data_IF_821696396355
#
_entry.id   IF_821696396355
#
_cell.length_a   1.000
_cell.length_b   1.000
_cell.length_c   1.000
_cell.angle_alpha   90.00
_cell.angle_beta   90.00
_cell.angle_gamma   90.00
#
_symmetry.space_group_name_H-M   'P 1'
#
loop_
_entity.id
_entity.type
_entity.pdbx_description
1 polymer ?
#
# COMPACT_ATOMS: atom_id res chain seq x y z
N UNK A 1 13.31 -19.31 -11.67
CA UNK A 1 12.65 -20.14 -10.55
C UNK A 1 12.49 -21.27 -10.44
N UNK A 2 12.51 -22.07 -9.30
CA UNK A 2 12.33 -23.32 -9.01
C UNK A 2 11.10 -23.74 -8.29
N UNK A 3 10.46 -24.90 -8.67
CA UNK A 3 9.42 -25.35 -8.12
C UNK A 3 9.65 -25.50 -6.76
N UNK A 4 9.14 -25.31 -5.83
CA UNK A 4 9.22 -25.87 -4.07
C UNK A 4 9.34 -27.49 -4.09
N UNK A 5 10.15 -27.94 -3.49
CA UNK A 5 10.02 -29.65 -3.25
C UNK A 5 8.53 -30.12 -2.92
N UNK A 6 8.10 -31.23 -3.64
CA UNK A 6 7.15 -32.05 -3.42
C UNK A 6 6.23 -31.82 -1.94
N UNK A 7 7.40 -32.27 -1.07
CA UNK A 7 7.33 -32.33 0.53
C UNK A 7 7.16 -30.79 1.44
N UNK A 8 7.70 -30.00 0.53
CA UNK A 8 7.70 -28.38 1.25
C UNK A 8 6.56 -28.11 0.50
N UNK A 9 5.75 -28.08 -0.46
CA UNK A 9 4.63 -27.84 -1.40
C UNK A 9 3.36 -28.43 0.13
N UNK A 10 3.24 -29.42 0.60
CA UNK A 10 2.26 -29.97 1.12
C UNK A 10 2.42 -29.26 2.39
N UNK A 11 4.08 -29.17 3.19
CA UNK A 11 3.93 -28.70 4.56
C UNK A 11 3.86 -27.40 4.62
N UNK A 12 4.03 -26.14 4.05
CA UNK A 12 4.47 -24.80 4.19
C UNK A 12 2.69 -24.79 3.55
N UNK A 13 1.94 -23.89 4.68
CA UNK A 13 0.64 -22.87 4.57
C UNK A 13 0.67 -22.16 4.46
N UNK A 14 0.88 -21.31 3.40
CA UNK A 14 -0.10 -19.44 3.49
C UNK A 14 -1.36 -19.28 3.74
N UNK A 15 -1.29 -18.10 4.81
CA UNK A 15 -2.45 -17.68 5.44
C UNK A 15 -3.02 -16.79 4.49
N UNK A 16 -4.26 -16.86 4.14
CA UNK A 16 -4.92 -15.90 3.25
C UNK A 16 -4.24 -14.62 3.43
N UNK A 17 -4.20 -13.92 2.26
CA UNK A 17 -3.09 -12.70 2.41
C UNK A 17 -4.73 -11.31 2.85
N UNK A 18 -4.36 -10.54 3.41
CA UNK A 18 -5.75 -9.27 3.73
C UNK A 18 -5.54 -8.45 2.58
N UNK A 19 -6.75 -8.42 2.23
CA UNK A 19 -7.43 -7.30 1.26
C UNK A 19 -7.12 -5.65 1.79
N UNK A 20 -7.19 -4.87 0.95
CA UNK A 20 -6.60 -3.42 1.21
C UNK A 20 -5.68 -2.79 3.03
N UNK A 21 -4.57 -3.02 2.24
CA UNK A 21 -3.43 -2.93 3.12
C UNK A 21 -2.71 -2.02 2.59
N UNK A 22 -2.63 -1.13 1.32
CA UNK A 22 -1.99 0.37 1.14
C UNK A 22 -1.24 0.55 2.25
N UNK A 23 -0.16 1.33 2.34
CA UNK A 23 0.90 2.12 3.40
C UNK A 23 -0.10 3.30 3.26
N UNK A 24 -0.69 4.05 2.32
CA UNK A 24 -0.84 5.72 2.47
C UNK A 24 -2.08 5.42 2.84
N UNK A 25 -3.37 4.64 1.98
CA UNK A 25 -4.84 4.87 2.45
C UNK A 25 -5.28 3.53 3.55
N UNK A 26 -4.35 2.88 4.16
CA UNK A 26 -5.14 1.76 5.18
C UNK A 26 -4.32 1.73 6.41
N UNK A 27 -3.36 2.66 6.61
CA UNK A 27 -2.30 3.02 8.06
C UNK A 27 -3.20 2.40 9.35
N UNK A 28 -4.26 2.41 9.74
CA UNK A 28 -5.23 2.02 10.33
C UNK A 28 -5.48 0.44 10.47
N UNK A 29 -5.64 0.10 9.51
CA UNK A 29 -6.00 -1.26 9.26
C UNK A 29 -4.94 -2.06 9.36
N UNK A 30 -3.58 -1.77 9.26
CA UNK A 30 -1.88 -2.26 9.18
C UNK A 30 -1.78 -1.90 10.66
N UNK A 31 -1.85 -1.69 11.28
CA UNK A 31 -1.70 -0.83 12.86
C UNK A 31 -2.55 -2.20 13.40
N UNK A 32 -3.69 -2.25 13.21
CA UNK A 32 -5.07 -2.63 13.83
C UNK A 32 -4.77 -4.86 13.50
N UNK A 33 -4.17 -5.09 12.54
CA UNK A 33 -3.54 -6.21 12.25
C UNK A 33 -2.32 -6.41 12.72
N UNK A 34 -1.26 -5.38 13.07
CA UNK A 34 -0.15 -5.79 14.00
C UNK A 34 -0.55 -6.08 14.88
N UNK A 35 -1.21 -5.30 16.12
CA UNK A 35 -1.68 -5.50 17.47
C UNK A 35 -2.68 -6.92 17.35
N UNK A 36 -3.24 -7.12 16.66
CA UNK A 36 -3.95 -8.61 16.32
C UNK A 36 -3.35 -9.77 16.24
N UNK A 37 -1.89 -9.72 15.46
CA UNK A 37 -0.78 -10.41 15.14
C UNK A 37 0.48 -10.52 16.64
N UNK A 38 0.65 -9.39 17.03
CA UNK A 38 1.25 -9.35 18.43
C UNK A 38 0.30 -10.07 19.65
N UNK A 39 -0.91 -10.32 19.83
CA UNK A 39 -1.89 -10.59 20.52
C UNK A 39 -1.66 -12.42 20.22
N UNK A 40 -2.02 -12.63 19.01
CA UNK A 40 -2.32 -14.10 19.06
C UNK A 40 -0.76 -14.92 19.15
N UNK A 41 -0.06 -14.07 18.48
CA UNK A 41 1.92 -15.07 18.32
C UNK A 41 2.92 -14.66 19.48
N UNK A 42 2.29 -13.60 19.88
CA UNK A 42 3.50 -13.12 20.83
C UNK A 42 3.79 -14.12 21.95
N UNK A 43 2.72 -14.63 22.70
CA UNK A 43 2.94 -16.24 23.54
C UNK A 43 3.33 -17.25 23.04
N UNK A 44 2.99 -17.55 21.66
CA UNK A 44 3.27 -18.90 20.99
C UNK A 44 4.28 -19.14 21.09
N UNK A 45 4.94 -20.72 21.00
CA UNK A 45 5.64 -21.73 20.91
C UNK A 45 6.13 -21.44 19.65
N UNK A 46 7.21 -21.72 18.89
CA UNK A 46 7.58 -21.97 17.51
C UNK A 46 7.49 -20.76 16.61
N UNK A 47 7.30 -19.69 17.13
CA UNK A 47 7.39 -18.25 16.27
C UNK A 47 8.85 -17.98 15.25
N UNK A 48 8.51 -17.74 14.43
CA UNK A 48 9.92 -17.11 13.45
C UNK A 48 9.55 -15.67 12.78
N UNK A 49 10.55 -14.85 13.20
CA UNK A 49 10.00 -13.63 12.19
C UNK A 49 11.49 -13.48 11.31
N UNK A 50 10.69 -13.21 10.28
CA UNK A 50 12.13 -13.03 8.90
C UNK A 50 12.18 -12.05 8.19
N UNK A 51 13.03 -10.95 7.27
CA UNK A 51 13.26 -9.95 6.97
C UNK A 51 14.46 -10.03 6.04
N UNK A 52 14.72 -9.43 4.87
CA UNK A 52 15.74 -9.42 4.49
C UNK A 52 15.88 -7.50 3.72
N UNK A 53 17.31 -7.34 3.89
CA UNK A 53 18.23 -6.04 3.68
C UNK A 53 18.98 -5.97 2.97
N UNK A 54 18.58 -5.08 1.86
CA UNK A 54 19.34 -5.20 0.75
C UNK A 54 18.41 -4.23 -0.53
N UNK A 55 18.95 -4.16 -1.69
CA UNK A 55 19.93 -4.12 -2.11
C UNK A 55 21.06 -3.56 -1.48
N UNK A 56 22.31 -4.22 -0.74
CA UNK A 56 23.84 -3.33 -0.69
C UNK A 56 24.97 -3.43 -1.88
N UNK A 57 26.04 -2.72 -1.99
CA UNK A 57 26.81 -2.75 -3.44
C UNK A 57 27.15 -4.44 -3.99
N UNK A 58 27.07 -4.36 -5.44
CA UNK A 58 26.88 -5.58 -5.95
C UNK A 58 25.72 -6.15 -5.81
N UNK A 59 25.29 -6.10 -5.36
CA UNK A 59 23.28 -6.70 -5.21
C UNK A 59 24.08 -7.79 -4.23
N UNK A 60 23.89 -7.37 -3.31
CA UNK A 60 24.09 -8.58 -2.15
C UNK A 60 23.07 -8.10 -0.89
N UNK A 61 22.37 -8.94 -0.67
CA UNK A 61 21.34 -9.11 0.42
C UNK A 61 21.95 -9.48 2.00
N UNK A 62 21.15 -9.81 2.67
CA UNK A 62 21.36 -9.87 3.81
C UNK A 62 19.86 -10.25 4.27
N UNK A 63 19.40 -11.64 4.86
CA UNK A 63 19.05 -12.00 5.52
C UNK A 63 18.63 -12.41 6.89
N UNK A 64 17.89 -12.10 8.27
CA UNK A 64 17.70 -12.57 9.41
C UNK A 64 16.48 -12.95 9.66
N UNK A 65 17.14 -14.50 10.83
CA UNK A 65 15.73 -15.31 11.35
C UNK A 65 15.95 -15.06 12.39
N UNK A 66 14.36 -14.11 13.38
CA UNK A 66 14.55 -13.95 14.75
C UNK A 66 13.13 -14.86 15.32
N UNK A 67 14.04 -15.51 16.65
CA UNK A 67 12.98 -16.31 17.46
C UNK A 67 13.22 -16.35 19.17
N UNK A 68 12.14 -15.76 19.50
CA UNK A 68 11.76 -15.62 20.96
C UNK A 68 13.10 -14.17 21.07
N UNK A 69 12.57 -13.40 20.18
CA UNK A 69 13.83 -11.89 20.33
C UNK A 69 14.91 -12.13 20.19
N UNK A 70 15.80 -13.36 19.43
CA UNK A 70 17.46 -14.11 19.22
C UNK A 70 17.32 -13.86 17.79
N UNK A 71 18.56 -13.15 17.26
CA UNK A 71 19.08 -13.99 16.02
C UNK A 71 18.98 -15.04 15.98
N UNK A 72 18.71 -16.16 15.55
CA UNK A 72 19.20 -17.76 15.40
C UNK A 72 19.45 -17.96 14.21
N UNK A 73 19.48 -17.00 12.93
CA UNK A 73 20.10 -17.77 11.76
C UNK A 73 19.93 -16.00 11.12
N UNK A 74 21.08 -16.23 10.19
CA UNK A 74 21.27 -14.98 8.75
C UNK A 74 22.27 -15.23 7.58
N UNK A 75 21.81 -14.97 6.31
CA UNK A 75 22.93 -15.34 5.18
C UNK A 75 23.14 -14.31 4.67
N UNK A 76 24.42 -13.71 4.26
CA UNK A 76 24.08 -13.11 2.98
C UNK A 76 24.62 -13.40 1.58
N UNK A 77 23.73 -13.13 0.70
CA UNK A 77 23.88 -13.42 -0.44
C UNK A 77 23.52 -13.01 -1.37
N UNK A 78 23.75 -13.35 -2.49
CA UNK A 78 23.42 -12.30 -3.95
C UNK A 78 21.86 -12.48 -4.77
N UNK A 79 21.33 -11.23 -4.66
CA UNK A 79 19.90 -11.97 -5.58
C UNK A 79 19.78 -10.16 -6.55
N UNK A 80 18.88 -11.04 -6.88
CA UNK A 80 18.17 -9.97 -8.30
C UNK A 80 16.95 -8.92 -8.16
N UNK A 81 16.15 -9.29 -6.81
CA UNK A 81 15.53 -8.52 -5.74
C UNK A 81 15.21 -8.56 -4.67
N UNK A 82 14.92 -7.92 -4.02
CA UNK A 82 14.77 -7.95 -2.51
C UNK A 82 13.40 -9.49 -2.49
N UNK A 83 12.38 -9.28 -3.33
CA UNK A 83 11.24 -10.83 -3.05
C UNK A 83 12.02 -11.95 -2.71
N UNK A 84 13.11 -12.09 -3.86
CA UNK A 84 14.14 -13.26 -3.53
C UNK A 84 14.93 -13.28 -2.45
N UNK A 85 15.56 -12.60 -1.75
CA UNK A 85 15.84 -12.61 -0.35
C UNK A 85 15.08 -12.73 0.48
N UNK A 86 13.54 -12.59 0.75
CA UNK A 86 12.78 -12.46 1.37
C UNK A 86 12.26 -14.12 1.28
N UNK A 87 12.27 -14.88 -0.18
CA UNK A 87 11.84 -15.72 -0.19
C UNK A 87 13.18 -17.00 0.83
N UNK A 88 14.38 -16.72 0.49
CA UNK A 88 14.98 -16.97 1.07
C UNK A 88 15.01 -16.92 2.81
N UNK A 89 14.88 -15.84 3.15
CA UNK A 89 14.47 -15.78 4.42
C UNK A 89 13.18 -16.82 5.04
N UNK A 90 12.54 -16.80 4.70
CA UNK A 90 11.32 -17.66 4.53
C UNK A 90 11.89 -19.13 4.44
N UNK A 91 12.91 -19.81 3.80
CA UNK A 91 12.94 -20.72 3.28
C UNK A 91 14.31 -21.22 4.73
N UNK A 92 14.76 -20.53 4.89
CA UNK A 92 16.13 -20.33 6.42
C UNK A 92 15.09 -20.40 7.51
N UNK A 93 13.68 -19.67 7.81
CA UNK A 93 13.22 -19.85 8.76
C UNK A 93 12.35 -21.37 8.80
N UNK A 94 12.07 -21.94 8.11
CA UNK A 94 11.38 -23.15 7.63
C UNK A 94 12.27 -24.11 7.69
N UNK A 95 13.95 -23.90 7.71
CA UNK A 95 14.51 -24.78 7.94
C UNK A 95 14.92 -25.17 9.50
N UNK A 96 14.21 -24.62 10.20
CA UNK A 96 14.44 -24.94 11.59
C UNK A 96 13.43 -25.70 12.13
N UNK A 97 13.66 -27.27 13.03
CA UNK A 97 12.65 -28.16 13.19
C UNK A 97 11.98 -27.42 14.22
N UNK A 98 11.88 -26.42 14.66
CA UNK A 98 11.07 -25.95 16.36
C UNK A 98 10.33 -24.84 15.17
N UNK A 99 10.60 -24.62 14.46
CA UNK A 99 9.31 -23.50 13.30
C UNK A 99 8.05 -24.09 12.87
N UNK A 100 7.08 -23.30 13.27
CA UNK A 100 5.49 -23.77 13.31
C UNK A 100 4.96 -22.78 12.70
N UNK A 101 4.96 -21.44 13.28
CA UNK A 101 4.92 -20.01 12.47
C UNK A 101 6.07 -19.23 11.73
N UNK A 102 5.87 -18.48 10.56
CA UNK A 102 6.86 -17.66 9.90
C UNK A 102 6.45 -16.41 9.72
N UNK A 103 6.38 -15.24 10.31
CA UNK A 103 6.32 -14.40 9.70
C UNK A 103 7.18 -13.24 9.09
N UNK A 104 6.16 -12.98 8.16
CA UNK A 104 7.29 -11.94 6.85
C UNK A 104 6.50 -10.78 7.21
N UNK A 105 7.01 -9.24 6.38
CA UNK A 105 5.58 -8.63 6.04
C UNK A 105 6.04 -7.97 4.36
N UNK A 106 6.98 -9.39 3.83
CA UNK A 106 7.19 -9.48 2.25
C UNK A 106 5.94 -10.58 1.60
N UNK A 107 5.01 -9.33 1.28
CA UNK A 107 3.53 -9.95 0.10
C UNK A 107 3.61 -10.63 -0.93
N UNK A 108 5.29 -10.16 -1.46
CA UNK A 108 5.32 -10.74 -2.45
C UNK A 108 6.00 -12.44 -2.28
N UNK A 109 7.21 -12.36 -1.59
CA UNK A 109 7.35 -13.67 -0.89
C UNK A 109 6.49 -14.68 -0.87
N UNK A 110 5.71 -14.26 0.35
CA UNK A 110 4.05 -15.01 0.30
C UNK A 110 3.13 -15.60 -0.68
N UNK A 111 3.11 -14.68 -1.66
CA UNK A 111 2.18 -14.84 -2.82
C UNK A 111 3.37 -16.04 -3.77
N UNK A 112 4.50 -15.92 -3.72
CA UNK A 112 5.24 -16.61 -4.56
C UNK A 112 5.21 -17.94 -4.07
N UNK A 113 5.64 -18.09 -2.68
CA UNK A 113 5.71 -19.83 -2.10
C UNK A 113 4.29 -20.32 -2.30
N UNK A 114 2.89 -19.48 -1.85
CA UNK A 114 1.58 -20.08 -2.22
C UNK A 114 1.50 -20.55 -3.60
N UNK A 115 2.03 -20.16 -4.88
CA UNK A 115 2.24 -20.56 -5.87
C UNK A 115 3.31 -21.67 -6.41
N UNK A 116 4.05 -21.88 -5.06
CA UNK A 116 4.68 -22.84 -4.84
C UNK A 116 6.40 -22.74 -5.81
N UNK A 117 6.81 -21.61 -6.13
CA UNK A 117 8.01 -21.32 -6.70
C UNK A 117 8.74 -20.35 -5.52
N UNK A 118 10.09 -20.20 -5.75
CA UNK A 118 11.14 -19.94 -5.13
C UNK A 118 12.26 -19.85 -5.85
N UNK A 119 13.45 -19.00 -5.59
CA UNK A 119 14.70 -19.44 -5.97
C UNK A 119 15.90 -20.34 -5.39
N UNK A 120 16.96 -20.10 -6.36
CA UNK A 120 17.44 -21.24 -5.99
C UNK A 120 18.18 -21.46 -5.00
N UNK A 121 18.80 -20.68 -4.38
CA UNK A 121 18.95 -20.62 -2.57
C UNK A 121 18.22 -21.28 -1.92
N UNK A 122 16.58 -20.61 -1.77
CA UNK A 122 15.64 -21.49 -1.14
C UNK A 122 15.47 -22.62 -1.73
N UNK A 123 15.39 -22.96 -2.76
CA UNK A 123 15.02 -24.30 -3.32
C UNK A 123 16.33 -25.55 -2.69
N UNK A 124 17.76 -25.03 -2.35
CA UNK A 124 18.65 -25.77 -1.81
C UNK A 124 18.71 -25.81 -0.26
N UNK A 125 18.21 -24.88 0.26
CA UNK A 125 17.54 -24.96 1.43
C UNK A 125 16.78 -26.27 1.64
N UNK A 126 15.21 -25.97 1.21
CA UNK A 126 14.28 -27.02 1.12
C UNK A 126 14.86 -28.53 0.56
N UNK A 127 15.57 -28.75 0.15
CA UNK A 127 16.31 -30.16 -0.76
C UNK A 127 17.06 -30.08 0.70
N UNK A 128 17.92 -29.94 1.18
CA UNK A 128 18.86 -30.02 2.16
C UNK A 128 17.91 -30.58 3.39
N UNK A 129 16.98 -30.19 3.97
CA UNK A 129 16.18 -30.16 5.22
C UNK A 129 15.10 -31.50 4.81
N UNK A 130 15.43 -31.88 3.92
CA UNK A 130 14.16 -33.14 3.28
C UNK A 130 15.23 -34.20 3.38
N UNK A 131 16.83 -34.24 3.56
CA UNK A 131 17.32 -35.93 3.40
C UNK A 131 17.30 -36.45 5.05
N UNK A 132 16.90 -35.54 6.46
CA UNK A 132 16.74 -36.61 6.94
C UNK A 132 15.51 -36.84 7.66
N UNK A 133 14.57 -36.63 7.00
CA UNK A 133 13.47 -36.13 7.86
C UNK A 133 11.88 -35.67 6.79
N UNK A 134 11.16 -35.93 6.99
CA UNK A 134 9.84 -35.24 6.18
C UNK A 134 9.65 -33.91 7.28
N UNK A 135 9.51 -32.78 6.13
CA UNK A 135 8.82 -31.58 7.06
C UNK A 135 7.79 -31.40 7.71
N UNK A 136 7.81 -31.02 8.96
CA UNK A 136 6.92 -30.66 9.43
C UNK A 136 6.00 -29.26 9.03
N UNK A 137 4.34 -29.34 9.10
CA UNK A 137 3.89 -28.62 8.84
C UNK A 137 4.18 -26.91 9.15
N UNK A 138 3.75 -25.99 8.48
CA UNK A 138 4.42 -24.77 8.70
C UNK A 138 3.07 -23.45 8.32
N UNK A 139 3.05 -22.49 8.71
CA UNK A 139 2.39 -21.75 8.52
C UNK A 139 2.59 -20.21 8.43
N UNK A 140 3.22 -19.40 6.93
CA UNK A 140 3.37 -18.66 7.04
C UNK A 140 2.62 -17.00 6.79
N UNK A 141 2.83 -16.19 7.25
CA UNK A 141 1.41 -15.49 7.81
C UNK A 141 2.77 -13.96 7.61
N UNK A 142 1.92 -13.18 6.83
CA UNK A 142 2.15 -11.78 6.42
C UNK A 142 1.54 -10.61 7.63
N UNK A 143 2.74 -9.64 7.64
CA UNK A 143 2.64 -8.95 8.84
C UNK A 143 2.59 -7.43 8.02
N UNK A 144 2.03 -6.20 8.16
CA UNK A 144 2.77 -4.98 7.64
C UNK A 144 4.06 -4.33 8.23
N UNK A 145 4.91 -3.92 7.29
CA UNK A 145 6.24 -3.45 7.67
C UNK A 145 5.72 -2.32 8.92
N UNK A 146 7.06 -2.29 9.36
CA UNK A 146 6.80 -0.75 10.19
C UNK A 146 5.51 -0.16 11.04
N UNK A 147 5.07 -1.64 11.72
CA UNK A 147 3.70 -1.02 12.42
C UNK A 147 3.68 -1.52 14.19
N UNK A 148 4.94 -1.54 14.43
CA UNK A 148 5.29 -2.04 16.13
C UNK A 148 5.26 -3.37 16.24
N UNK A 149 5.23 -4.09 15.36
CA UNK A 149 5.42 -5.36 16.23
C UNK A 149 6.90 -6.02 15.94
N UNK A 150 7.21 -6.27 17.57
CA UNK A 150 8.22 -6.30 18.13
C UNK A 150 9.32 -7.34 17.02
N UNK A 151 9.30 -8.47 17.04
CA UNK A 151 9.33 -9.51 16.42
C UNK A 151 9.83 -9.22 14.62
N UNK A 152 8.57 -8.72 14.33
CA UNK A 152 9.43 -8.40 12.67
C UNK A 152 10.38 -7.06 12.53
N UNK A 153 10.36 -6.25 13.78
CA UNK A 153 11.01 -5.16 13.68
C UNK A 153 12.81 -5.56 14.41
N UNK A 154 12.57 -6.62 15.75
CA UNK A 154 13.52 -7.20 15.98
C UNK A 154 14.48 -7.84 14.47
N UNK A 155 13.52 -8.48 13.53
CA UNK A 155 14.44 -9.45 12.40
C UNK A 155 14.83 -8.22 11.15
N UNK A 156 14.11 -7.30 10.72
CA UNK A 156 14.63 -6.60 9.98
C UNK A 156 15.89 -5.52 10.54
N UNK A 157 16.09 -5.30 11.95
CA UNK A 157 16.82 -4.65 12.37
C UNK A 157 18.31 -5.41 12.38
N UNK A 158 17.76 -6.94 12.49
CA UNK A 158 19.00 -8.01 12.39
C UNK A 158 19.78 -8.25 11.06
N UNK A 159 18.68 -7.96 10.02
CA UNK A 159 18.85 -8.27 8.30
C UNK A 159 19.65 -7.38 8.14
N UNK A 160 19.33 -5.51 8.88
CA UNK A 160 20.40 -4.83 8.56
C UNK A 160 21.75 -4.54 8.99
N UNK A 161 21.93 -5.34 10.75
CA UNK A 161 22.98 -5.40 11.43
C UNK A 161 23.76 -6.24 10.67
N UNK A 162 23.58 -7.50 9.66
CA UNK A 162 24.47 -8.44 9.04
C UNK A 162 25.00 -7.66 8.06
N UNK A 163 24.74 -6.52 7.49
CA UNK A 163 24.97 -5.45 6.58
C UNK A 163 26.51 -5.08 6.82
N UNK A 164 26.88 -4.71 7.94
CA UNK A 164 28.12 -4.49 8.31
C UNK A 164 29.50 -6.01 8.36
N UNK A 165 28.82 -6.91 7.86
CA UNK A 165 29.40 -7.77 7.23
C UNK A 165 29.99 -7.83 5.69
N UNK A 166 28.90 -6.82 5.04
CA UNK A 166 29.26 -6.97 3.54
C UNK A 166 30.17 -5.23 3.41
N UNK A 167 30.93 -5.19 2.28
CA UNK A 167 32.48 -4.59 1.79
C UNK A 167 31.36 -2.94 2.05
N UNK A 168 31.95 -2.58 2.79
CA UNK A 168 31.72 -0.64 2.42
C UNK A 168 31.67 -0.56 1.45
N UNK A 169 30.61 0.42 1.15
CA UNK A 169 30.59 1.87 0.24
C UNK A 169 29.21 2.42 0.12
N UNK A 170 29.20 3.54 -0.25
CA UNK A 170 28.16 4.54 -0.31
C UNK A 170 26.99 3.96 -0.85
N UNK A 171 25.97 4.40 -0.08
CA UNK A 171 24.39 3.65 -0.25
C UNK A 171 24.20 4.21 -1.91
N UNK A 172 23.96 3.00 -2.49
CA UNK A 172 22.64 2.85 -3.88
C UNK A 172 21.61 3.98 -2.98
N UNK A 173 21.19 4.46 -4.00
CA UNK A 173 19.79 5.44 -4.10
C UNK A 173 18.78 4.22 -4.38
N UNK A 174 18.04 4.44 -2.56
CA UNK A 174 17.24 3.62 -2.04
C UNK A 174 16.32 3.20 -3.40
N UNK A 175 16.20 2.29 -3.58
CA UNK A 175 15.03 1.36 -4.86
C UNK A 175 13.99 1.70 -3.79
N UNK A 176 12.57 2.88 -4.46
CA UNK A 176 11.64 3.27 -4.17
C UNK A 176 10.97 1.81 -3.45
N UNK A 177 10.71 2.01 -1.94
CA UNK A 177 9.98 1.12 -1.45
C UNK A 177 8.24 0.53 -1.98
N UNK A 178 8.55 -0.22 -2.87
CA UNK A 178 7.95 -0.50 -3.78
C UNK A 178 7.00 -1.62 -3.11
N UNK A 179 6.00 -0.90 -2.49
CA UNK A 179 4.94 -2.09 -2.21
C UNK A 179 3.90 -2.27 -3.25
N UNK A 180 4.59 -3.35 -4.03
CA UNK A 180 3.85 -4.14 -4.68
C UNK A 180 2.32 -4.37 -5.47
N UNK A 181 1.32 -3.46 -5.79
CA UNK A 181 -0.21 -4.23 -6.18
C UNK A 181 -0.21 -5.19 -6.76
N UNK A 182 -0.79 -5.91 -6.24
CA UNK A 182 -1.21 -7.79 -6.67
C UNK A 182 -2.54 -7.89 -7.86
N UNK A 183 -3.59 -7.83 -6.79
CA UNK A 183 -4.65 -7.72 -7.81
C UNK A 183 -4.83 -6.69 -8.46
N UNK A 184 -5.81 -6.64 -9.60
CA UNK A 184 -6.54 -6.28 -10.57
C UNK A 184 -7.30 -4.99 -9.63
N UNK A 185 -7.86 -5.30 -8.54
CA UNK A 185 -8.46 -4.34 -8.08
C UNK A 185 -7.48 -3.28 -7.20
N UNK A 186 -6.51 -3.91 -6.41
CA UNK A 186 -5.31 -3.13 -5.93
C UNK A 186 -4.49 -2.47 -6.78
N UNK A 187 -4.53 -2.91 -8.31
CA UNK A 187 -4.19 -2.11 -9.33
C UNK A 187 -4.91 -1.01 -10.12
N UNK A 188 -5.99 -1.25 -10.02
CA UNK A 188 -6.67 -0.14 -10.46
C UNK A 188 -6.91 0.81 -9.41
N UNK A 189 -7.25 0.56 -8.09
CA UNK A 189 -7.17 1.18 -6.70
C UNK A 189 -5.97 2.30 -6.73
N UNK A 190 -4.78 1.52 -6.97
CA UNK A 190 -3.38 2.42 -7.30
C UNK A 190 -3.22 3.27 -8.25
N UNK A 191 -3.72 3.41 -9.62
CA UNK A 191 -4.13 4.12 -10.32
C UNK A 191 -4.94 5.41 -10.13
N UNK A 192 -6.12 5.00 -9.42
CA UNK A 192 -7.43 5.25 -9.02
C UNK A 192 -6.76 6.80 -8.38
N UNK A 193 -6.49 6.20 -6.91
CA UNK A 193 -5.51 7.36 -5.89
C UNK A 193 -4.82 8.30 -6.89
N UNK A 194 -3.49 7.64 -7.43
CA UNK A 194 -2.93 8.44 -7.58
C UNK A 194 -2.62 9.83 -9.08
N UNK A 195 -3.76 9.50 -9.93
CA UNK A 195 -4.67 9.94 -10.66
C UNK A 195 -5.41 11.15 -9.93
N UNK A 196 -5.96 10.91 -8.26
CA UNK A 196 -6.89 11.63 -7.89
C UNK A 196 -6.35 13.01 -7.56
N UNK A 197 -6.60 13.98 -8.11
CA UNK A 197 -6.43 15.68 -8.47
C UNK A 197 -7.20 15.78 -7.17
N UNK A 198 -8.63 16.01 -7.11
CA UNK A 198 -9.18 16.33 -5.98
C UNK A 198 -9.28 15.78 -4.80
N UNK A 199 -10.24 15.65 -3.86
CA UNK A 199 -10.37 15.43 -2.50
C UNK A 199 -11.85 14.40 -2.83
N UNK A 200 -11.90 13.52 -2.10
CA UNK A 200 -13.12 12.31 -2.03
C UNK A 200 -14.43 13.16 -1.18
N UNK A 201 -15.12 13.25 -1.41
CA UNK A 201 -15.99 13.44 -0.52
C UNK A 201 -15.98 12.21 0.88
N UNK A 202 -15.87 13.55 1.67
CA UNK A 202 -15.96 12.66 3.42
C UNK A 202 -17.23 12.00 3.94
N UNK A 203 -16.77 11.51 4.52
CA UNK A 203 -17.59 10.27 5.19
C UNK A 203 -18.61 11.10 6.46
N UNK A 204 -19.75 11.83 5.97
CA UNK A 204 -21.20 12.61 6.81
C UNK A 204 -21.73 13.31 5.96
N UNK A 205 -21.15 13.58 4.84
CA UNK A 205 -21.78 14.30 3.64
C UNK A 205 -23.06 13.60 2.98
N UNK A 206 -24.08 14.64 2.93
CA UNK A 206 -25.61 13.82 2.43
C UNK A 206 -25.05 13.61 0.87
N UNK A 207 -25.77 12.39 0.71
CA UNK A 207 -25.67 11.63 -0.93
C UNK A 207 -26.37 12.40 -1.94
N UNK A 208 -27.20 14.01 -1.27
CA UNK A 208 -27.68 15.04 -2.67
C UNK A 208 -26.21 15.80 -2.97
N UNK A 209 -25.61 16.40 -1.46
CA UNK A 209 -24.30 17.28 -1.42
C UNK A 209 -23.26 16.48 -1.97
N UNK A 210 -22.73 15.15 -1.92
CA UNK A 210 -22.35 14.44 -2.26
C UNK A 210 -22.13 14.23 -3.58
N UNK A 211 -23.29 14.28 -4.69
CA UNK A 211 -23.21 14.32 -5.72
C UNK A 211 -23.05 15.53 -6.52
N UNK A 212 -23.31 16.70 -5.78
CA UNK A 212 -23.47 18.08 -6.16
C UNK A 212 -21.86 18.13 -6.25
N UNK A 213 -20.91 18.37 -5.02
CA UNK A 213 -19.55 18.38 -5.15
C UNK A 213 -18.69 17.81 -5.95
N UNK A 214 -18.92 15.94 -6.12
CA UNK A 214 -18.36 15.72 -7.82
C UNK A 214 -18.69 16.24 -8.83
N UNK A 215 -19.37 16.78 -9.04
CA UNK A 215 -20.15 17.27 -9.88
C UNK A 215 -19.87 18.74 -10.36
N UNK A 216 -19.31 19.59 -9.39
CA UNK A 216 -18.31 20.75 -8.94
C UNK A 216 -16.73 20.38 -9.40
N UNK A 217 -16.01 19.11 -8.78
CA UNK A 217 -15.10 18.69 -8.89
C UNK A 217 -14.41 18.47 -10.27
N UNK A 218 -15.72 17.73 -10.92
CA UNK A 218 -15.13 17.18 -12.56
C UNK A 218 -15.79 18.31 -13.52
N UNK A 219 -16.17 19.41 -12.98
CA UNK A 219 -16.77 20.41 -14.10
C UNK A 219 -17.76 20.04 -14.98
N UNK A 220 -18.52 19.14 -14.64
CA UNK A 220 -20.21 18.30 -14.50
C UNK A 220 -21.34 18.98 -14.22
N UNK A 221 -21.36 19.79 -13.79
CA UNK A 221 -22.75 20.43 -13.36
C UNK A 221 -23.14 21.41 -14.16
N UNK A 222 -24.20 21.54 -14.62
CA UNK A 222 -25.69 21.94 -15.86
C UNK A 222 -25.22 23.35 -15.36
N UNK A 223 -24.88 23.75 -16.27
CA UNK A 223 -24.65 25.56 -16.09
C UNK A 223 -25.20 26.05 -17.63
N UNK A 224 -25.39 27.65 -17.24
CA UNK A 224 -26.40 27.92 -19.11
C UNK A 224 -25.26 27.40 -20.07
N UNK A 225 -23.97 27.76 -19.75
CA UNK A 225 -23.15 27.62 -21.04
C UNK A 225 -23.09 26.45 -21.84
N UNK A 226 -23.30 25.54 -21.11
CA UNK A 226 -23.59 24.11 -21.45
C UNK A 226 -24.78 23.81 -21.90
N UNK A 227 -25.85 24.50 -21.27
CA UNK A 227 -27.10 24.10 -21.50
C UNK A 227 -27.30 24.74 -23.03
N UNK A 228 -26.67 25.56 -23.23
CA UNK A 228 -27.00 26.47 -24.67
C UNK A 228 -26.74 25.35 -26.05
N UNK A 229 -26.11 24.17 -25.59
CA UNK A 229 -25.58 23.32 -26.57
C UNK A 229 -26.58 21.82 -26.44
N UNK A 230 -27.51 22.24 -25.66
CA UNK A 230 -28.55 21.16 -25.31
C UNK A 230 -29.96 21.51 -25.82
N UNK A 231 -30.14 22.36 -25.38
CA UNK A 231 -31.21 23.29 -25.50
C UNK A 231 -31.51 24.96 -26.58
N UNK A 232 -32.05 24.87 -27.68
CA UNK A 232 -31.86 25.90 -28.62
C UNK A 232 -32.72 27.12 -27.70
N UNK A 233 -33.52 27.03 -26.68
CA UNK A 233 -34.23 28.19 -26.03
C UNK A 233 -33.10 28.83 -24.93
N UNK A 234 -31.91 28.59 -24.74
CA UNK A 234 -30.91 28.48 -23.81
C UNK A 234 -30.23 29.61 -24.63
N UNK A 235 -29.47 30.51 -24.16
CA UNK A 235 -28.83 31.39 -24.84
C UNK A 235 -27.51 31.55 -24.06
N UNK A 236 -27.27 30.85 -22.92
CA UNK A 236 -26.06 30.12 -22.22
C UNK A 236 -25.45 31.74 -21.53
N UNK A 237 -26.28 32.75 -21.34
CA UNK A 237 -25.98 33.75 -20.65
C UNK A 237 -26.27 33.73 -19.13
N UNK A 238 -25.97 34.30 -18.02
CA UNK A 238 -25.62 34.95 -16.50
C UNK A 238 -27.55 34.61 -16.72
N UNK A 239 -28.07 34.64 -15.71
CA UNK A 239 -29.87 34.67 -15.70
C UNK A 239 -29.28 36.15 -14.08
N UNK A 240 -28.39 36.15 -13.45
CA UNK A 240 -28.11 37.24 -12.68
C UNK A 240 -27.41 38.48 -13.11
N UNK A 241 -26.71 38.35 -14.27
CA UNK A 241 -25.91 39.31 -14.11
C UNK A 241 -25.88 39.39 -15.60
N UNK A 242 -24.85 40.31 -16.21
CA UNK A 242 -25.13 40.32 -18.09
C UNK A 242 -23.93 39.43 -19.16
N UNK A 243 -23.18 38.87 -17.79
CA UNK A 243 -22.68 37.62 -18.89
C UNK A 243 -23.10 37.31 -19.85
N UNK A 244 -22.31 36.90 -20.59
CA UNK A 244 -23.27 36.47 -21.93
C UNK A 244 -22.63 34.94 -22.55
N UNK A 245 -21.52 34.34 -21.24
CA UNK A 245 -21.35 33.02 -21.57
C UNK A 245 -21.27 32.15 -19.92
N UNK A 246 -21.92 31.82 -19.27
CA UNK A 246 -21.88 31.49 -17.55
C UNK A 246 -21.68 29.94 -17.57
N UNK A 247 -20.10 29.57 -17.01
CA UNK A 247 -19.50 28.56 -16.53
C UNK A 247 -20.08 28.14 -15.19
N UNK A 248 -19.82 26.75 -14.84
CA UNK A 248 -19.65 26.72 -13.50
C UNK A 248 -19.07 27.71 -12.17
N UNK A 249 -18.15 27.94 -12.84
CA UNK A 249 -17.10 28.49 -12.09
C UNK A 249 -17.71 30.04 -12.35
N UNK A 250 -18.26 30.98 -13.15
CA UNK A 250 -19.37 31.81 -12.97
C UNK A 250 -20.45 32.03 -12.38
N UNK A 251 -21.46 31.14 -12.10
CA UNK A 251 -22.35 30.28 -11.57
C UNK A 251 -22.28 30.22 -10.29
N UNK A 252 -21.05 29.74 -9.56
CA UNK A 252 -21.12 28.91 -7.94
C UNK A 252 -19.99 29.95 -7.37
N UNK A 253 -18.88 30.59 -8.38
CA UNK A 253 -17.99 31.34 -7.72
C UNK A 253 -18.13 32.90 -7.98
N UNK A 254 -17.87 33.76 -9.34
CA UNK A 254 -17.73 34.54 -9.83
C UNK A 254 -18.69 35.55 -9.79
N UNK A 255 -20.34 35.27 -10.01
CA UNK A 255 -21.25 35.56 -9.98
C UNK A 255 -21.00 36.91 -8.74
N UNK A 256 -21.42 38.50 -9.34
CA UNK A 256 -21.20 39.70 -8.54
C UNK A 256 -22.83 40.05 -8.29
N UNK A 257 -23.50 39.09 -8.88
CA UNK A 257 -24.94 39.15 -8.55
C UNK A 257 -26.34 38.34 -8.09
N UNK A 258 -25.23 37.07 -7.98
CA UNK A 258 -26.50 35.76 -7.29
C UNK A 258 -26.49 36.04 -6.22
N UNK A 259 -28.09 35.76 -6.28
CA UNK A 259 -28.15 35.65 -4.60
C UNK A 259 -27.76 34.54 -3.67
N UNK A 260 -27.94 33.66 -4.22
CA UNK A 260 -27.26 32.16 -3.84
C UNK A 260 -25.39 32.32 -3.00
N UNK A 261 -24.98 33.03 -3.42
CA UNK A 261 -23.73 32.77 -3.32
C UNK A 261 -23.20 34.34 -2.57
N UNK A 262 -22.45 34.59 -1.64
CA UNK A 262 -21.86 35.67 -1.20
C UNK A 262 -21.00 36.38 -2.22
N UNK A 263 -20.66 37.84 -2.31
CA UNK A 263 -19.49 37.97 -4.03
C UNK A 263 -18.76 37.81 -2.78
N UNK A 264 -17.72 37.55 -4.32
CA UNK A 264 -16.35 37.34 -3.62
C UNK A 264 -15.36 38.70 -4.45
N UNK A 265 -14.30 39.42 -4.17
CA UNK A 265 -14.03 40.43 -4.37
C UNK A 265 -12.78 40.19 -5.76
N UNK A 266 -12.99 40.33 -6.65
CA UNK A 266 -11.86 39.82 -7.82
C UNK A 266 -11.65 38.71 -7.87
N UNK A 267 -12.63 37.74 -8.25
CA UNK A 267 -12.72 36.54 -8.06
C UNK A 267 -11.80 35.76 -9.17
N UNK A 268 -10.92 34.75 -9.35
CA UNK A 268 -10.34 34.29 -9.82
C UNK A 268 -10.06 32.83 -10.09
N UNK A 269 -9.88 32.22 -11.32
CA UNK A 269 -10.38 30.59 -11.61
C UNK A 269 -9.28 29.80 -11.02
N UNK A 270 -8.14 30.59 -10.74
CA UNK A 270 -6.97 29.88 -9.80
C UNK A 270 -7.39 30.20 -8.00
N UNK A 271 -8.14 30.68 -7.78
CA UNK A 271 -8.69 30.41 -6.49
C UNK A 271 -9.55 29.69 -6.00
N UNK A 272 -10.77 29.61 -7.51
CA UNK A 272 -11.50 28.30 -7.54
C UNK A 272 -10.96 27.33 -7.31
N UNK A 273 -9.90 26.80 -7.92
CA UNK A 273 -9.30 25.85 -8.03
C UNK A 273 -8.74 25.16 -6.66
N UNK A 274 -7.95 26.30 -6.51
CA UNK A 274 -7.07 26.25 -5.31
C UNK A 274 -8.23 26.03 -4.36
N UNK A 275 -9.60 26.20 -4.12
CA UNK A 275 -10.63 26.20 -3.37
C UNK A 275 -10.48 24.78 -3.56
N UNK A 276 -11.14 24.07 -4.24
CA UNK A 276 -11.72 22.59 -4.53
C UNK A 276 -10.74 21.38 -4.56
N UNK A 277 -9.63 21.75 -5.16
CA UNK A 277 -8.07 20.88 -3.94
C UNK A 277 -7.76 20.61 -3.11
N UNK A 278 -8.42 22.27 -2.28
CA UNK A 278 -8.15 22.11 -0.45
C UNK A 278 -9.30 21.64 0.52
N UNK A 279 -10.43 21.33 -0.23
CA UNK A 279 -11.35 21.03 0.20
C UNK A 279 -11.52 19.69 1.12
N UNK A 280 -10.76 19.03 1.71
CA UNK A 280 -10.08 17.79 2.45
C UNK A 280 -11.29 17.33 3.34
N UNK A 281 -11.49 18.57 4.13
CA UNK A 281 -13.22 18.30 5.67
C UNK A 281 -14.08 18.81 5.13
N UNK A 282 -14.63 17.92 6.10
CA UNK A 282 -16.21 17.53 5.52
C UNK A 282 -16.88 19.35 6.03
N UNK A 283 -16.22 19.97 6.58
CA UNK A 283 -16.85 21.66 6.36
C UNK A 283 -16.84 22.36 5.01
N UNK A 284 -15.39 21.81 4.72
CA UNK A 284 -15.28 22.88 3.91
C UNK A 284 -15.96 21.99 2.62
N UNK A 285 -15.93 20.82 2.51
CA UNK A 285 -17.03 20.59 1.26
C UNK A 285 -18.14 20.65 1.77
N UNK A 286 -19.03 21.06 2.83
CA UNK A 286 -20.19 21.82 2.86
C UNK A 286 -20.27 23.01 2.49
N UNK A 287 -19.48 23.41 2.73
CA UNK A 287 -19.48 24.83 2.27
C UNK A 287 -19.54 25.03 0.62
N UNK A 288 -19.16 24.37 -0.27
CA UNK A 288 -19.68 24.14 -1.61
C UNK A 288 -20.50 23.72 -2.14
N UNK A 289 -21.59 23.37 -1.39
CA UNK A 289 -22.82 22.53 -1.58
C UNK A 289 -23.93 22.60 -1.20
#
# INVERSE_FOLDING_TARGET
RFRIPELWRRALHVRPLPANMSHEDHNGRRLARAEALARHYGNKTGVYYVDASGPHHGGWYTVAVVHNSNTVNGLTFRARRATQAEEVAIALAASHSDSKYIITDSRGACRNVEQGCTPFLAFRIYQNCIRDTDPAHRFLIWAPAHQGLAGNEAADAAARALSHRAVFSSPPDQEPDFNPVYTFKEITAYYQNSHRLYPSPCKGLKKADERLLLRLLTNTLLCPAALKHLDPSCNGNCPHCSAVSSDTYHMVWACPSNPAIPPIPNPTREDWEATLLGCHDLQAQQALV
#
